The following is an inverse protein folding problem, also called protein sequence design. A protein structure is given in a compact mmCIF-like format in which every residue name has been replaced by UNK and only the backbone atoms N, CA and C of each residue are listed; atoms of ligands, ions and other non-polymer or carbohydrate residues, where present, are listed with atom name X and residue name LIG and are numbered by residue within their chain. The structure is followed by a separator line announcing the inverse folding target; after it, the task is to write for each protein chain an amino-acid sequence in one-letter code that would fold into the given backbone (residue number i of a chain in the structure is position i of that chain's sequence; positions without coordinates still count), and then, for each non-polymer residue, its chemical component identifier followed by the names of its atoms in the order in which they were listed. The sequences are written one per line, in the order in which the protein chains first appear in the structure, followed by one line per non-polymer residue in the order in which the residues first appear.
data_IF_070019331977
#
_entry.id   IF_070019331977
#
_cell.length_a   1.000
_cell.length_b   1.000
_cell.length_c   1.000
_cell.angle_alpha   90.00
_cell.angle_beta   90.00
_cell.angle_gamma   90.00
#
_symmetry.space_group_name_H-M   'P 1'
#
loop_
_entity.id
_entity.type
_entity.pdbx_description
1 polymer ?
#
# COMPACT_ATOMS: atom_id res chain seq x y z
N UNK A 1 -28.17 -15.99 14.87
CA UNK A 1 -28.50 -14.91 13.91
C UNK A 1 -26.43 -14.55 13.36
N UNK A 2 -26.24 -14.51 12.52
CA UNK A 2 -24.72 -15.12 12.15
C UNK A 2 -23.50 -13.64 12.27
N UNK A 3 -22.97 -13.81 12.88
CA UNK A 3 -21.80 -12.46 12.79
C UNK A 3 -20.97 -12.30 11.91
N UNK A 4 -21.40 -11.97 11.29
CA UNK A 4 -20.51 -11.40 10.11
C UNK A 4 -18.88 -10.93 10.55
N UNK A 5 -18.02 -11.68 10.10
CA UNK A 5 -16.49 -11.85 10.47
C UNK A 5 -16.29 -10.06 10.46
N UNK A 6 -16.36 -9.37 11.59
CA UNK A 6 -15.97 -8.02 11.47
C UNK A 6 -14.69 -7.79 10.93
N UNK A 7 -14.30 -7.30 9.63
CA UNK A 7 -13.14 -7.40 9.02
C UNK A 7 -12.17 -6.25 9.49
N UNK A 8 -12.47 -5.61 10.76
CA UNK A 8 -12.18 -4.37 11.54
C UNK A 8 -11.90 -5.05 12.86
N UNK A 9 -11.96 -6.59 13.27
CA UNK A 9 -11.54 -6.42 14.50
C UNK A 9 -10.29 -7.17 14.80
N UNK A 10 -9.37 -6.01 13.89
CA UNK A 10 -7.59 -6.47 13.92
C UNK A 10 -7.23 -6.41 15.84
N UNK A 11 -6.82 -7.73 16.24
CA UNK A 11 -5.95 -7.26 17.44
C UNK A 11 -5.17 -7.02 16.85
N UNK A 12 -4.49 -5.44 17.52
CA UNK A 12 -3.26 -5.17 17.08
C UNK A 12 -2.58 -4.44 18.36
N UNK A 13 -0.88 -5.42 18.74
CA UNK A 13 -0.22 -4.52 19.64
C UNK A 13 0.42 -3.27 19.22
N UNK A 14 -0.40 -2.24 19.65
CA UNK A 14 -0.27 -0.72 19.50
C UNK A 14 0.66 -0.23 21.19
N UNK A 15 2.37 0.46 20.80
CA UNK A 15 2.33 1.23 19.43
C UNK A 15 3.44 -0.27 18.35
N UNK A 16 4.38 -1.09 19.23
CA UNK A 16 4.75 -1.73 18.74
C UNK A 16 4.48 -2.61 17.40
N UNK A 17 3.77 -3.06 17.45
CA UNK A 17 3.27 -3.88 15.83
C UNK A 17 3.34 -3.70 14.30
N UNK A 18 3.39 -1.78 14.50
CA UNK A 18 3.49 -0.82 13.63
C UNK A 18 4.83 -0.32 13.69
N UNK A 19 5.22 0.36 14.65
CA UNK A 19 6.14 0.77 14.54
C UNK A 19 7.45 0.43 14.57
N UNK A 20 7.80 -1.40 14.61
CA UNK A 20 9.13 -2.20 15.16
C UNK A 20 8.90 -3.05 13.60
N UNK A 21 9.71 -3.69 13.51
CA UNK A 21 10.59 -4.39 12.00
C UNK A 21 11.41 -5.67 12.95
N UNK A 22 11.16 -6.78 12.41
CA UNK A 22 12.73 -7.86 12.59
C UNK A 22 13.87 -7.17 11.87
N UNK A 23 13.40 -6.33 10.74
CA UNK A 23 14.71 -6.19 10.03
C UNK A 23 15.62 -4.90 10.20
N UNK A 24 14.67 -3.68 11.13
CA UNK A 24 15.29 -2.21 11.47
C UNK A 24 14.72 -2.23 12.36
N UNK A 25 15.63 -1.07 12.57
CA UNK A 25 15.30 -0.40 14.35
C UNK A 25 14.23 0.41 13.86
N UNK A 26 13.31 0.97 15.10
CA UNK A 26 12.28 1.36 14.83
C UNK A 26 12.27 2.51 13.70
N UNK A 27 13.41 3.61 13.88
CA UNK A 27 13.51 5.08 13.49
C UNK A 27 14.13 4.44 11.80
N UNK A 28 14.89 4.05 11.73
CA UNK A 28 15.37 3.02 10.10
C UNK A 28 13.67 2.84 9.67
N UNK A 29 12.91 2.47 10.34
CA UNK A 29 11.44 1.87 10.04
C UNK A 29 10.94 2.41 9.47
N UNK A 30 10.42 3.80 10.31
CA UNK A 30 9.55 5.11 9.79
C UNK A 30 10.60 5.48 8.74
N UNK A 31 11.96 5.85 8.46
CA UNK A 31 12.23 6.33 7.50
C UNK A 31 12.45 5.66 6.56
N UNK A 32 12.12 4.84 6.29
CA UNK A 32 11.96 3.43 5.13
C UNK A 32 10.29 3.68 4.63
N UNK A 33 9.41 3.74 5.40
CA UNK A 33 8.36 4.10 4.95
C UNK A 33 7.70 4.96 4.20
N UNK A 34 8.14 6.15 4.90
CA UNK A 34 8.61 7.37 4.85
C UNK A 34 8.80 7.51 3.36
N UNK A 35 10.29 6.72 2.62
CA UNK A 35 10.93 7.03 1.79
C UNK A 35 9.69 6.55 0.66
N UNK A 36 9.17 4.84 0.63
CA UNK A 36 7.87 4.31 0.58
C UNK A 36 6.64 4.70 -0.14
N UNK A 37 6.55 5.50 1.07
CA UNK A 37 5.01 6.67 0.57
C UNK A 37 5.62 7.51 -0.46
N UNK A 38 6.45 8.33 -0.49
CA UNK A 38 6.92 9.32 -1.25
C UNK A 38 7.27 8.78 -2.68
N UNK A 39 7.82 7.19 -2.82
CA UNK A 39 7.77 6.69 -4.14
C UNK A 39 6.69 6.23 -5.01
N UNK A 40 5.89 6.07 -4.06
CA UNK A 40 4.40 5.53 -4.14
C UNK A 40 3.64 6.78 -4.78
N UNK A 41 3.58 7.94 -4.36
CA UNK A 41 2.84 8.94 -4.44
C UNK A 41 3.68 9.91 -5.79
N UNK A 42 4.94 9.67 -5.96
CA UNK A 42 5.91 10.43 -7.04
C UNK A 42 5.66 9.42 -8.14
N UNK A 43 4.99 8.41 -8.56
CA UNK A 43 4.93 7.84 -9.66
C UNK A 43 3.18 7.65 -9.85
N UNK A 44 2.64 7.94 -8.61
CA UNK A 44 1.11 7.99 -9.56
C UNK A 44 0.59 9.42 -9.85
N UNK A 45 1.71 10.59 -9.51
CA UNK A 45 1.64 11.70 -9.93
C UNK A 45 1.58 11.72 -11.48
N UNK A 46 3.40 10.85 -11.59
CA UNK A 46 4.06 11.02 -13.21
C UNK A 46 2.66 10.30 -13.66
N UNK A 47 2.16 9.06 -13.48
CA UNK A 47 1.10 8.45 -14.38
C UNK A 47 0.16 8.88 -14.35
N UNK A 48 -0.51 9.57 -13.71
CA UNK A 48 -1.50 11.05 -13.67
C UNK A 48 -1.14 11.68 -14.82
N UNK A 49 0.05 12.40 -14.54
CA UNK A 49 1.03 13.78 -15.55
C UNK A 49 0.67 13.11 -16.95
N UNK A 50 0.77 11.85 -17.66
CA UNK A 50 0.87 11.53 -18.87
C UNK A 50 -0.06 10.70 -19.13
N UNK A 51 -1.33 10.46 -18.56
CA UNK A 51 -2.44 9.35 -18.87
C UNK A 51 -3.55 10.24 -18.91
N UNK A 52 -3.68 11.33 -17.98
CA UNK A 52 -4.55 12.41 -17.99
C UNK A 52 -4.84 13.40 -19.31
N UNK A 53 -3.69 13.88 -19.60
CA UNK A 53 -3.73 14.89 -21.13
C UNK A 53 -4.75 13.37 -22.46
N UNK A 54 -4.48 13.04 -22.29
CA UNK A 54 -4.57 11.50 -23.54
C UNK A 54 -6.12 11.02 -23.10
N UNK A 55 -6.48 10.51 -22.10
CA UNK A 55 -7.61 9.57 -21.55
C UNK A 55 -8.59 10.23 -20.57
N UNK A 56 -7.95 11.84 -19.51
CA UNK A 56 -8.94 12.21 -18.69
C UNK A 56 -9.20 11.52 -17.76
N UNK A 57 -10.66 11.50 -17.33
CA UNK A 57 -11.27 10.56 -16.17
C UNK A 57 -11.47 9.31 -16.71
N UNK A 58 -11.52 8.78 -17.91
CA UNK A 58 -12.06 7.46 -18.26
C UNK A 58 -10.84 6.68 -17.86
N UNK A 59 -9.36 7.38 -17.03
CA UNK A 59 -8.53 6.29 -16.71
C UNK A 59 -8.86 5.82 -15.36
N UNK A 60 -9.74 6.25 -14.37
CA UNK A 60 -10.32 5.73 -13.40
C UNK A 60 -11.58 4.49 -13.92
N UNK A 61 -11.79 4.28 -14.97
CA UNK A 61 -12.24 2.78 -15.10
C UNK A 61 -11.73 1.94 -15.43
N UNK A 62 -10.51 1.79 -14.92
CA UNK A 62 -9.72 0.29 -14.92
C UNK A 62 -9.20 -0.08 -13.07
N UNK A 63 -9.16 -1.09 -13.61
CA UNK A 63 -9.39 -1.51 -11.86
C UNK A 63 -7.75 -1.45 -11.51
N UNK A 64 -6.57 -1.69 -12.33
CA UNK A 64 -5.53 -1.65 -12.15
C UNK A 64 -5.14 0.23 -12.01
N UNK A 65 -6.03 1.14 -11.96
CA UNK A 65 -5.73 2.27 -11.95
C UNK A 65 -5.95 2.53 -10.37
N UNK A 66 -7.16 2.04 -9.97
CA UNK A 66 -7.52 2.42 -8.64
C UNK A 66 -6.89 1.36 -7.53
N UNK A 67 -6.25 0.40 -8.15
CA UNK A 67 -5.45 -0.47 -7.43
C UNK A 67 -4.22 0.33 -6.65
N UNK A 68 -3.70 1.14 -7.82
CA UNK A 68 -2.78 1.70 -7.70
C UNK A 68 -3.48 2.99 -6.82
N UNK A 69 -3.67 3.49 -6.74
CA UNK A 69 -4.71 4.58 -5.96
C UNK A 69 -4.87 4.39 -4.43
N UNK A 70 -5.63 3.52 -4.19
CA UNK A 70 -5.66 2.58 -2.53
C UNK A 70 -4.31 1.92 -2.36
N UNK A 71 -3.59 1.78 -3.15
CA UNK A 71 -2.05 1.50 -2.77
C UNK A 71 -1.24 2.26 -2.32
N UNK A 72 -1.35 3.56 -3.25
CA UNK A 72 -0.64 4.83 -2.56
C UNK A 72 -1.17 5.37 -1.55
N UNK A 73 -2.50 5.38 -1.05
CA UNK A 73 -3.26 5.91 0.06
C UNK A 73 -2.92 4.86 1.19
N UNK A 74 -2.63 3.77 1.03
CA UNK A 74 -2.40 2.72 2.35
C UNK A 74 -1.22 2.47 2.34
N UNK A 75 -0.37 3.12 1.50
CA UNK A 75 1.47 3.08 1.86
C UNK A 75 1.30 4.67 2.62
N UNK A 76 0.51 5.63 2.50
CA UNK A 76 0.92 7.17 3.02
C UNK A 76 -0.02 6.77 4.42
N UNK A 77 -1.06 6.04 4.77
CA UNK A 77 -1.63 5.71 5.98
C UNK A 77 -0.71 5.17 6.72
N UNK A 78 -0.10 3.64 6.39
CA UNK A 78 1.35 3.42 6.86
C UNK A 78 2.71 4.13 7.26
N UNK A 79 2.94 5.18 6.48
CA UNK A 79 4.03 5.88 7.03
C UNK A 79 3.21 6.85 8.45
N UNK A 80 1.84 7.64 8.39
CA UNK A 80 1.83 8.08 9.08
C UNK A 80 1.36 7.64 10.50
N UNK A 81 1.03 5.76 10.01
CA UNK A 81 0.85 5.22 11.21
C UNK A 81 1.88 4.79 12.10
N UNK A 82 2.99 4.22 11.18
CA UNK A 82 4.22 4.18 11.72
C UNK A 82 5.03 5.43 12.61
N UNK A 83 5.04 6.41 11.88
CA UNK A 83 5.76 7.70 12.36
C UNK A 83 4.72 7.98 13.69
N UNK A 84 3.69 7.90 14.06
CA UNK A 84 3.25 7.75 15.04
C UNK A 84 3.54 7.10 16.23
N UNK A 85 3.78 5.45 15.48
CA UNK A 85 3.60 4.54 16.45
C UNK A 85 5.19 4.69 17.10
N UNK A 86 5.75 5.10 16.09
CA UNK A 86 7.97 5.29 16.42
C UNK A 86 7.76 6.73 17.93
N UNK A 87 6.93 7.37 17.84
CA UNK A 87 6.45 8.61 18.57
C UNK A 87 5.85 7.76 19.99
N UNK A 88 5.33 7.22 19.74
CA UNK A 88 4.82 6.47 20.99
C UNK A 88 5.21 5.19 22.21
N UNK A 89 6.42 4.77 21.51
CA UNK A 89 7.16 3.47 21.78
C UNK A 89 7.47 4.35 23.03
N UNK A 90 8.25 5.23 23.30
CA UNK A 90 8.70 5.50 24.61
C UNK A 90 7.58 5.87 25.62
N UNK A 91 6.13 5.69 25.35
CA UNK A 91 5.14 5.53 26.55
C UNK A 91 5.34 4.29 26.79
N UNK A 92 5.67 3.38 26.63
CA UNK A 92 5.42 1.62 26.73
C UNK A 92 4.28 1.24 26.20
N UNK A 93 3.83 -0.12 25.91
CA UNK A 93 2.56 -0.83 25.30
C UNK A 93 1.44 -0.06 25.92
N UNK A 94 0.52 0.25 25.32
CA UNK A 94 -0.91 1.32 25.29
C UNK A 94 -1.65 -0.32 25.92
N UNK A 95 -2.44 -0.09 27.32
CA UNK A 95 -2.80 -0.85 27.85
C UNK A 95 -4.57 -1.17 26.96
N UNK A 96 -4.87 -0.17 26.18
CA UNK A 96 -6.16 -0.03 24.83
C UNK A 96 -6.09 -0.48 23.62
N UNK A 97 -7.04 -0.43 23.01
CA UNK A 97 -7.35 -0.77 21.66
C UNK A 97 -6.71 0.30 20.83
N UNK A 98 -5.95 -0.20 19.73
CA UNK A 98 -5.05 0.88 18.91
C UNK A 98 -5.87 2.01 18.28
N UNK A 99 -5.48 3.23 18.36
CA UNK A 99 -6.55 4.02 17.71
C UNK A 99 -6.98 3.72 16.12
N UNK A 100 -8.52 3.85 15.76
CA UNK A 100 -9.37 3.79 15.20
C UNK A 100 -8.97 3.84 13.41
N UNK A 101 -7.83 4.89 13.47
CA UNK A 101 -6.80 5.13 12.11
C UNK A 101 -5.79 3.80 12.11
N UNK A 102 -5.48 4.03 12.83
CA UNK A 102 -4.41 2.64 13.07
C UNK A 102 -4.97 1.21 12.35
N UNK A 103 -6.12 1.02 12.89
CA UNK A 103 -6.97 -0.01 12.72
C UNK A 103 -7.27 -0.23 10.96
N UNK A 104 -7.73 0.87 10.81
CA UNK A 104 -8.33 1.21 9.81
C UNK A 104 -7.26 1.00 8.04
N UNK A 105 -5.48 1.45 8.57
CA UNK A 105 -4.37 1.61 7.82
C UNK A 105 -4.53 -0.34 7.76
N UNK A 106 -3.89 -0.80 8.91
CA UNK A 106 -3.58 -2.42 9.04
C UNK A 106 -4.79 -3.09 8.03
N UNK A 107 -5.94 -2.67 8.33
CA UNK A 107 -6.84 -3.31 7.61
C UNK A 107 -7.06 -3.40 6.37
N UNK A 108 -6.63 -2.01 5.41
CA UNK A 108 -6.48 -1.39 4.72
C UNK A 108 -5.12 -2.56 3.78
N UNK A 109 -4.00 -2.29 4.25
CA UNK A 109 -2.50 -2.87 4.29
C UNK A 109 -3.05 -4.61 4.10
N UNK A 110 -3.94 -5.15 4.57
CA UNK A 110 -4.08 -6.54 4.37
C UNK A 110 -5.25 -6.68 3.34
N UNK A 111 -5.78 -5.95 2.86
CA UNK A 111 -6.46 -6.00 1.61
C UNK A 111 -5.72 -5.66 0.30
N UNK A 112 -5.05 -4.67 0.41
CA UNK A 112 -4.18 -4.06 -0.69
C UNK A 112 -3.27 -5.18 -1.13
N UNK A 113 -2.74 -6.00 -0.62
CA UNK A 113 -1.49 -7.06 -0.81
C UNK A 113 -2.02 -8.00 -2.10
N UNK A 114 -3.40 -8.67 -1.66
CA UNK A 114 -4.02 -9.73 -2.59
C UNK A 114 -4.49 -9.24 -3.74
N UNK A 115 -5.30 -7.89 -3.24
CA UNK A 115 -5.98 -7.16 -4.75
C UNK A 115 -4.75 -6.48 -5.78
N UNK A 116 -3.81 -6.36 -4.62
CA UNK A 116 -2.44 -5.88 -6.24
C UNK A 116 -2.03 -6.82 -6.94
N UNK A 117 -1.60 -8.11 -6.15
CA UNK A 117 -1.26 -9.47 -6.71
C UNK A 117 -2.43 -9.90 -7.91
N UNK A 118 -3.54 -9.89 -7.89
CA UNK A 118 -4.65 -10.23 -8.56
C UNK A 118 -4.35 -9.07 -9.85
N UNK A 119 -4.06 -8.18 -9.65
CA UNK A 119 -3.43 -6.81 -10.53
C UNK A 119 -2.27 -7.60 -11.42
N UNK A 120 -1.40 -7.48 -10.63
CA UNK A 120 0.16 -8.66 -11.20
C UNK A 120 -0.23 -9.54 -12.45
N UNK A 121 -1.03 -10.34 -11.57
CA UNK A 121 -1.47 -11.83 -12.81
C UNK A 121 -2.44 -11.15 -13.96
N UNK A 122 -3.53 -10.57 -13.84
CA UNK A 122 -4.63 -9.94 -14.61
C UNK A 122 -3.16 -9.62 -15.70
N UNK A 123 -2.52 -8.98 -15.80
CA UNK A 123 -1.77 -7.51 -16.32
C UNK A 123 -0.79 -8.61 -17.38
N UNK A 124 -0.03 -9.62 -16.33
CA UNK A 124 0.76 -10.55 -17.01
C UNK A 124 0.31 -11.78 -17.62
N UNK A 125 -1.02 -11.94 -17.50
CA UNK A 125 -1.54 -13.14 -18.33
C UNK A 125 -2.59 -12.69 -19.22
N UNK A 126 -3.17 -11.49 -19.40
CA UNK A 126 -4.18 -10.81 -19.98
C UNK A 126 -3.97 -9.67 -20.85
N UNK A 127 -2.82 -8.95 -20.41
CA UNK A 127 -3.13 -7.37 -21.33
C UNK A 127 -1.40 -7.80 -21.64
N UNK A 128 -0.30 -7.82 -21.00
CA UNK A 128 0.56 -7.95 -21.71
C UNK A 128 1.37 -9.73 -21.40
N UNK A 129 1.09 -10.84 -21.93
CA UNK A 129 1.09 -12.28 -21.68
C UNK A 129 2.99 -12.04 -21.33
N UNK A 130 3.28 -12.90 -20.35
CA UNK A 130 4.64 -13.19 -20.03
C UNK A 130 5.47 -14.10 -21.24
N UNK A 131 4.72 -14.89 -22.05
CA UNK A 131 4.62 -15.77 -23.18
C UNK A 131 4.74 -14.93 -24.36
N UNK A 132 4.58 -13.78 -24.55
CA UNK A 132 4.89 -13.21 -25.65
C UNK A 132 4.33 -11.31 -25.36
N UNK A 133 5.74 -11.19 -24.79
CA UNK A 133 6.45 -10.18 -23.90
C UNK A 133 6.41 -8.87 -25.31
N UNK A 134 5.17 -8.06 -25.30
CA UNK A 134 5.87 -6.09 -25.36
C UNK A 134 6.37 -5.60 -24.85
N UNK A 135 7.27 -4.72 -25.27
CA UNK A 135 8.14 -3.41 -24.46
C UNK A 135 6.94 -2.50 -23.52
N UNK A 136 7.46 -2.95 -22.06
CA UNK A 136 6.84 -2.28 -21.24
C UNK A 136 7.65 -0.99 -20.50
N UNK A 137 7.34 0.11 -20.56
CA UNK A 137 8.03 1.61 -20.68
C UNK A 137 8.18 1.19 -18.52
N UNK A 138 8.64 1.98 -17.97
CA UNK A 138 9.08 2.04 -16.27
C UNK A 138 7.79 2.55 -15.87
N UNK A 139 6.64 3.17 -16.07
CA UNK A 139 5.61 3.30 -15.46
C UNK A 139 4.32 2.28 -15.78
N UNK A 140 4.13 1.14 -16.86
CA UNK A 140 3.57 -0.01 -17.01
C UNK A 140 4.14 -0.50 -15.67
N UNK A 141 5.80 -1.05 -15.93
CA UNK A 141 6.59 -1.63 -14.92
C UNK A 141 5.93 -1.60 -13.10
N UNK A 142 5.89 -0.11 -12.92
CA UNK A 142 5.79 0.56 -12.26
C UNK A 142 4.25 0.26 -11.80
N UNK A 143 3.42 0.35 -12.36
CA UNK A 143 1.73 -0.11 -12.24
C UNK A 143 1.44 -1.10 -11.60
N UNK A 144 2.46 -2.20 -12.92
CA UNK A 144 1.95 -3.62 -12.58
C UNK A 144 2.87 -4.58 -11.92
N UNK A 145 4.11 -4.43 -11.92
CA UNK A 145 4.90 -5.36 -10.62
C UNK A 145 5.68 -4.76 -9.96
N UNK A 146 6.64 -3.73 -10.12
CA UNK A 146 7.01 -3.09 -9.13
C UNK A 146 6.27 -2.51 -8.06
N UNK A 147 5.30 -1.73 -7.06
CA UNK A 147 4.41 -1.35 -6.70
C UNK A 147 4.23 -2.75 -5.71
N UNK A 148 3.24 -3.64 -6.53
CA UNK A 148 2.96 -5.35 -5.45
C UNK A 148 4.71 -5.61 -4.81
N UNK A 149 5.76 -5.31 -5.60
CA UNK A 149 7.06 -6.08 -4.97
C UNK A 149 7.33 -5.02 -4.04
N UNK A 150 6.89 -3.98 -3.84
CA UNK A 150 7.47 -3.00 -2.28
C UNK A 150 6.46 -3.21 -1.40
N UNK A 151 5.35 -3.16 -1.99
CA UNK A 151 4.50 -3.72 -0.94
C UNK A 151 4.62 -5.44 0.34
N UNK A 152 5.63 -5.78 -0.42
CA UNK A 152 6.23 -7.24 0.45
C UNK A 152 7.57 -6.75 1.40
N UNK A 153 7.92 -5.48 1.29
CA UNK A 153 9.33 -5.27 1.55
C UNK A 153 8.56 -4.28 3.06
#
# INVERSE_FOLDING_TARGET
MTGCCNVFKVELRWPEQIATSNWFPPLVYAIFNGLLAMVFVAFLIMILSDSIPDIGAFWLIYLTNWALIVETIAMVMLCISTAWGYAKLPDGPSQGKAPLFVRYTVALWYMIQPTSLIVVILYWTLINPLWDLQPVDLLGLWAHLLNWLCLLL
#
